data_IF_700124413068
#
_entry.id   IF_700124413068
#
_cell.length_a   1.000
_cell.length_b   1.000
_cell.length_c   1.000
_cell.angle_alpha   90.00
_cell.angle_beta   90.00
_cell.angle_gamma   90.00
#
_symmetry.space_group_name_H-M   'P 1'
#
loop_
_entity.id
_entity.type
_entity.pdbx_description
1 polymer ?
#
# COMPACT_ATOMS: atom_id res chain seq x y z
N UNK A 1 17.87 -10.64 -72.90
CA UNK A 1 16.76 -12.01 -72.27
C UNK A 1 17.39 -12.11 -70.56
N UNK A 2 17.92 -11.34 -70.23
CA UNK A 2 18.81 -11.27 -68.76
C UNK A 2 17.49 -10.73 -68.05
N UNK A 3 16.81 -9.77 -68.14
CA UNK A 3 16.23 -9.03 -67.55
C UNK A 3 14.99 -9.26 -66.84
N UNK A 4 14.18 -10.30 -67.04
CA UNK A 4 13.56 -11.32 -66.43
C UNK A 4 13.79 -11.84 -65.21
N UNK A 5 14.74 -11.73 -64.70
CA UNK A 5 15.40 -12.56 -63.44
C UNK A 5 15.61 -12.19 -62.71
N UNK A 6 15.62 -10.52 -62.75
CA UNK A 6 15.88 -9.64 -61.87
C UNK A 6 14.60 -9.34 -61.21
N UNK A 7 13.56 -9.11 -61.71
CA UNK A 7 11.72 -8.75 -61.48
C UNK A 7 11.62 -10.14 -60.41
N UNK A 8 12.19 -11.35 -60.44
CA UNK A 8 11.79 -12.68 -59.91
C UNK A 8 11.90 -12.42 -58.41
N UNK A 9 13.02 -11.63 -57.74
CA UNK A 9 14.14 -11.84 -56.81
C UNK A 9 13.57 -10.29 -55.80
N UNK A 10 13.25 -9.53 -56.73
CA UNK A 10 12.44 -8.39 -56.00
C UNK A 10 10.98 -8.86 -55.36
N UNK A 11 10.61 -9.87 -55.80
CA UNK A 11 9.29 -10.42 -55.07
C UNK A 11 9.30 -10.74 -53.92
N UNK A 12 10.59 -11.30 -52.99
CA UNK A 12 10.57 -12.02 -52.14
C UNK A 12 11.52 -11.23 -50.46
N UNK A 13 11.15 -9.95 -50.79
CA UNK A 13 11.26 -9.23 -49.31
C UNK A 13 10.16 -8.81 -49.11
N UNK A 14 8.86 -9.04 -49.28
CA UNK A 14 7.59 -8.98 -48.86
C UNK A 14 8.13 -9.59 -48.02
N UNK A 15 8.12 -10.33 -47.18
CA UNK A 15 8.03 -11.50 -46.11
C UNK A 15 8.96 -11.15 -44.95
N UNK A 16 9.09 -9.27 -45.18
CA UNK A 16 9.17 -9.06 -43.82
C UNK A 16 8.13 -9.21 -42.74
N UNK A 17 7.82 -10.22 -41.60
CA UNK A 17 6.79 -10.54 -41.25
C UNK A 17 7.23 -8.93 -39.97
N UNK A 18 6.27 -8.02 -40.11
CA UNK A 18 5.86 -7.24 -39.25
C UNK A 18 5.20 -8.10 -37.89
N UNK A 19 5.58 -8.75 -37.30
CA UNK A 19 5.41 -8.94 -35.75
C UNK A 19 5.49 -8.07 -35.16
N UNK A 20 4.87 -6.62 -35.29
CA UNK A 20 4.24 -5.90 -34.17
C UNK A 20 4.04 -5.84 -32.48
N UNK A 21 4.75 -6.80 -31.97
CA UNK A 21 4.63 -7.11 -30.44
C UNK A 21 5.04 -5.89 -29.78
N UNK A 22 4.13 -4.69 -29.75
CA UNK A 22 4.53 -4.05 -28.60
C UNK A 22 3.33 -4.45 -27.66
N UNK A 23 4.33 -5.49 -26.81
CA UNK A 23 3.84 -5.74 -25.98
C UNK A 23 4.92 -4.76 -24.69
N UNK A 24 4.54 -3.56 -24.57
CA UNK A 24 4.77 -2.33 -23.49
C UNK A 24 3.73 -1.70 -23.70
N UNK A 25 2.51 -1.89 -23.26
CA UNK A 25 1.71 -0.40 -22.37
C UNK A 25 1.45 -1.69 -21.30
N UNK A 26 2.12 -1.68 -20.01
CA UNK A 26 1.70 -1.55 -18.79
C UNK A 26 0.19 -0.42 -17.95
N UNK A 27 -0.59 -0.76 -19.42
CA UNK A 27 -1.71 0.23 -19.15
C UNK A 27 -1.43 1.41 -18.60
N UNK A 28 -1.54 2.75 -19.26
CA UNK A 28 -1.74 3.80 -18.90
C UNK A 28 -2.81 4.54 -17.58
N UNK A 29 -3.46 3.24 -17.17
CA UNK A 29 -4.26 3.45 -16.37
C UNK A 29 -3.82 2.64 -15.15
N UNK A 30 -2.94 1.93 -15.20
CA UNK A 30 -2.26 1.57 -13.34
C UNK A 30 -1.85 2.30 -13.07
N UNK A 31 -2.38 2.25 -11.75
CA UNK A 31 -1.86 3.07 -10.78
C UNK A 31 -0.99 2.39 -9.37
N UNK A 32 0.04 2.17 -8.81
CA UNK A 32 0.66 1.88 -7.25
C UNK A 32 -0.14 3.13 -6.55
N UNK A 33 -0.88 2.48 -5.37
CA UNK A 33 -1.12 3.68 -4.29
C UNK A 33 -0.70 2.88 -2.94
N UNK A 34 0.22 3.52 -2.94
CA UNK A 34 1.04 3.17 -1.43
C UNK A 34 0.47 3.58 0.20
N UNK A 35 -0.32 3.12 0.90
CA UNK A 35 -0.46 3.33 2.50
C UNK A 35 0.48 3.36 3.06
N UNK A 36 0.68 4.12 4.20
CA UNK A 36 1.42 3.78 5.40
C UNK A 36 -0.02 3.57 6.24
N UNK A 37 0.30 2.80 7.12
CA UNK A 37 -0.52 2.24 7.96
C UNK A 37 0.72 2.09 9.70
N UNK A 38 0.69 3.34 10.49
CA UNK A 38 1.65 3.22 11.57
C UNK A 38 0.33 3.07 13.18
N UNK A 39 0.75 1.90 13.79
CA UNK A 39 0.49 1.35 14.86
C UNK A 39 -0.67 0.78 14.55
N UNK A 40 -1.49 0.46 15.80
CA UNK A 40 -2.69 -0.19 16.16
C UNK A 40 -4.05 -0.29 15.35
N UNK A 41 -3.84 0.78 14.15
CA UNK A 41 -4.91 0.49 13.03
C UNK A 41 -4.70 -1.05 12.36
N UNK A 42 -6.14 -2.17 13.01
CA UNK A 42 -6.27 -3.11 13.06
C UNK A 42 -6.23 -3.25 11.13
N UNK A 43 -5.95 -4.54 10.43
CA UNK A 43 -5.96 -4.69 9.44
C UNK A 43 -7.17 -4.79 8.71
N UNK A 44 -8.34 -4.73 9.54
CA UNK A 44 -9.58 -4.86 9.03
C UNK A 44 -10.12 -3.47 8.66
N UNK A 45 -9.72 -1.95 9.53
CA UNK A 45 -9.82 -0.81 9.29
C UNK A 45 -8.52 -0.07 8.12
N UNK A 46 -7.41 -0.85 8.06
CA UNK A 46 -6.88 -0.58 7.08
C UNK A 46 -7.38 -1.03 5.50
N UNK A 47 -7.92 -2.03 5.40
CA UNK A 47 -8.83 -2.18 4.45
C UNK A 47 -9.59 -1.34 4.04
N UNK A 48 -10.29 -0.88 5.11
CA UNK A 48 -11.69 0.03 4.53
C UNK A 48 -10.69 1.31 4.40
N UNK A 49 -9.73 1.90 4.64
CA UNK A 49 -9.00 3.35 4.59
C UNK A 49 -8.84 3.10 3.17
N UNK A 50 -7.87 2.18 2.63
CA UNK A 50 -7.41 2.06 1.35
C UNK A 50 -8.65 1.76 0.06
N UNK A 51 -9.54 1.50 0.52
CA UNK A 51 -10.95 1.17 -0.44
C UNK A 51 -10.80 2.69 -0.55
N UNK A 52 -11.25 3.41 0.43
CA UNK A 52 -11.24 4.75 0.70
C UNK A 52 -10.26 5.97 -0.43
N UNK A 53 -9.10 5.64 0.25
CA UNK A 53 -7.86 6.45 -0.81
C UNK A 53 -7.72 6.24 -2.30
N UNK A 54 -8.24 4.79 -2.33
CA UNK A 54 -8.31 4.29 -4.34
C UNK A 54 -9.36 5.12 -5.31
N UNK A 55 -10.31 4.97 -3.88
CA UNK A 55 -11.50 5.66 -4.84
C UNK A 55 -11.49 7.75 -5.27
N UNK A 56 -10.76 7.59 -3.70
CA UNK A 56 -10.36 9.35 -3.89
C UNK A 56 -9.72 9.54 -4.86
N UNK A 57 -8.32 8.81 -5.10
CA UNK A 57 -7.40 8.69 -6.08
C UNK A 57 -8.66 8.78 -7.49
N UNK A 58 -8.75 7.72 -7.66
CA UNK A 58 -9.52 7.71 -8.76
C UNK A 58 -10.36 8.42 -9.17
N UNK A 59 -11.46 9.02 -8.38
CA UNK A 59 -12.11 10.38 -8.69
C UNK A 59 -11.61 11.53 -9.28
N UNK A 60 -10.20 11.81 -8.72
CA UNK A 60 -9.41 12.71 -8.58
C UNK A 60 -8.76 12.95 -9.83
N UNK A 61 -8.46 11.94 -10.51
CA UNK A 61 -7.83 11.36 -11.78
C UNK A 61 -8.54 11.76 -12.92
N UNK A 62 -9.75 12.17 -12.54
CA UNK A 62 -11.06 11.88 -13.83
C UNK A 62 -11.85 10.47 -14.15
N UNK A 63 -11.28 9.31 -13.05
CA UNK A 63 -12.01 8.05 -14.06
C UNK A 63 -12.83 7.79 -12.81
N UNK A 64 -14.00 6.66 -13.09
CA UNK A 64 -15.19 6.70 -12.59
C UNK A 64 -15.12 5.28 -11.89
N UNK A 65 -14.47 4.24 -12.02
CA UNK A 65 -14.19 2.92 -11.79
C UNK A 65 -12.73 2.76 -11.81
N UNK A 66 -12.38 1.56 -10.53
CA UNK A 66 -11.41 1.02 -10.62
C UNK A 66 -11.40 -0.34 -10.34
N UNK A 67 -10.37 -1.31 -10.46
CA UNK A 67 -10.38 -2.86 -10.40
C UNK A 67 -8.61 -2.79 -9.58
N UNK A 68 -8.67 -3.28 -8.69
CA UNK A 68 -7.13 -3.88 -7.60
C UNK A 68 -7.20 -5.21 -8.45
N UNK A 69 -5.42 -4.81 -8.84
CA UNK A 69 -5.05 -6.22 -9.20
C UNK A 69 -4.19 -7.07 -8.17
N UNK A 70 -3.41 -6.03 -7.65
CA UNK A 70 -2.68 -6.77 -6.56
C UNK A 70 -2.54 -5.75 -5.47
N UNK A 71 -2.47 -6.44 -4.31
CA UNK A 71 -2.17 -5.70 -2.63
C UNK A 71 -1.39 -6.43 -2.20
N UNK A 72 -0.41 -5.39 -1.75
CA UNK A 72 0.72 -6.31 -0.76
C UNK A 72 0.46 -5.75 0.32
N UNK A 73 0.95 -6.44 1.51
CA UNK A 73 0.90 -5.54 2.99
C UNK A 73 2.33 -6.36 3.65
N UNK A 74 3.43 -5.10 3.41
CA UNK A 74 4.70 -5.69 4.05
C UNK A 74 4.68 -4.86 5.58
N UNK A 75 4.54 -5.99 6.57
CA UNK A 75 4.30 -5.53 7.89
C UNK A 75 6.35 -5.30 8.47
N UNK A 76 6.48 -4.80 9.27
CA UNK A 76 7.53 -3.87 9.69
C UNK A 76 7.62 -3.61 11.33
N UNK A 77 9.17 -3.46 11.98
CA UNK A 77 8.63 -2.96 13.29
C UNK A 77 9.95 -2.14 13.38
N UNK A 78 9.46 -0.76 14.08
CA UNK A 78 10.40 0.66 14.17
C UNK A 78 10.77 0.48 15.59
N UNK A 79 12.08 0.78 15.85
CA UNK A 79 12.09 1.07 16.91
C UNK A 79 12.03 2.19 17.60
N UNK A 80 11.04 2.50 18.96
CA UNK A 80 10.80 4.20 19.22
C UNK A 80 10.98 4.58 20.65
N UNK A 81 12.19 3.50 21.28
CA UNK A 81 12.86 3.83 22.33
C UNK A 81 13.09 2.80 23.48
N UNK A 82 13.35 3.61 24.35
CA UNK A 82 13.05 2.35 25.72
C UNK A 82 12.01 2.41 26.63
N UNK A 83 11.71 1.97 27.57
CA UNK A 83 10.82 2.36 28.56
C UNK A 83 11.56 2.64 29.98
N UNK A 84 11.06 3.80 30.63
CA UNK A 84 11.58 4.36 31.78
C UNK A 84 12.44 3.64 32.09
N UNK A 85 13.76 3.78 32.67
CA UNK A 85 14.56 2.45 33.78
C UNK A 85 14.32 3.31 35.23
N UNK A 86 13.87 2.33 36.15
CA UNK A 86 13.86 2.68 37.65
C UNK A 86 15.01 2.19 38.35
N UNK A 87 15.74 2.91 39.49
CA UNK A 87 16.48 2.42 39.93
C UNK A 87 16.12 2.71 41.83
N UNK A 88 15.94 1.20 41.88
CA UNK A 88 15.51 1.45 43.96
C UNK A 88 16.68 0.87 44.47
N UNK A 89 17.25 2.13 45.39
CA UNK A 89 18.03 1.81 46.17
C UNK A 89 17.78 1.92 47.96
N UNK A 90 18.36 0.54 48.22
CA UNK A 90 17.62 -0.17 49.66
C UNK A 90 19.13 0.18 50.60
N UNK A 91 19.07 0.97 51.51
CA UNK A 91 20.38 0.93 52.22
C UNK A 91 20.22 0.39 53.69
N UNK A 92 21.10 -0.76 53.84
CA UNK A 92 20.92 -1.43 54.89
C UNK A 92 21.94 -0.84 56.25
N UNK A 93 21.85 -0.15 57.46
CA UNK A 93 23.02 0.45 58.44
C UNK A 93 22.96 -1.12 59.66
N UNK A 94 23.98 -1.40 59.66
CA UNK A 94 24.32 -2.39 60.71
C UNK A 94 25.80 -2.09 61.09
N UNK A 95 25.62 -1.61 63.10
CA UNK A 95 26.40 -1.06 63.58
C UNK A 95 26.92 0.35 62.72
N UNK A 96 28.46 0.61 62.54
CA UNK A 96 29.04 1.63 61.99
C UNK A 96 29.48 1.27 60.40
N UNK A 97 28.71 0.37 59.73
CA UNK A 97 28.82 0.15 58.44
C UNK A 97 27.36 0.16 57.49
N UNK A 98 27.57 0.70 56.17
CA UNK A 98 26.35 0.84 55.72
C UNK A 98 26.26 -0.20 53.93
N UNK A 99 25.83 -0.84 53.83
CA UNK A 99 25.38 -1.41 52.76
C UNK A 99 24.05 -1.25 52.01
N UNK A 100 24.40 -0.77 50.65
CA UNK A 100 23.48 -0.03 49.76
C UNK A 100 23.42 -1.29 48.61
N UNK A 101 22.23 -1.83 48.20
CA UNK A 101 21.86 -2.48 46.97
C UNK A 101 21.06 -1.58 46.42
N UNK A 102 21.67 -1.56 44.85
CA UNK A 102 20.37 -0.74 44.01
C UNK A 102 20.20 -2.03 42.90
N UNK A 103 18.91 -2.34 42.73
CA UNK A 103 17.84 -2.95 41.84
C UNK A 103 17.16 -2.37 40.71
N UNK A 104 17.69 -2.12 39.44
CA UNK A 104 17.12 -1.38 38.43
C UNK A 104 16.03 -2.17 37.92
N UNK A 105 14.89 -1.61 37.29
CA UNK A 105 13.89 -2.24 36.41
C UNK A 105 13.33 -0.90 35.22
N UNK A 106 13.50 -1.91 34.40
CA UNK A 106 12.54 -1.12 33.51
C UNK A 106 13.55 -1.13 32.26
N UNK A 107 14.07 -0.09 30.79
CA UNK A 107 14.67 -0.29 30.08
C UNK A 107 14.36 -0.95 28.66
N UNK A 108 13.49 -1.99 29.13
CA UNK A 108 12.96 -2.81 27.80
C UNK A 108 13.01 -1.99 26.18
N UNK A 109 13.00 -2.21 25.22
CA UNK A 109 12.92 -1.46 24.06
C UNK A 109 11.82 -1.60 23.26
N UNK A 110 10.92 -0.24 22.86
CA UNK A 110 9.50 -0.43 23.27
C UNK A 110 9.83 -0.36 21.48
N UNK A 111 8.63 -1.20 20.61
CA UNK A 111 8.76 -1.70 19.22
C UNK A 111 7.51 -1.06 18.74
N UNK A 112 7.47 -0.14 17.55
CA UNK A 112 6.24 0.17 17.05
C UNK A 112 5.91 -0.65 16.31
N UNK A 113 4.71 -1.51 15.61
CA UNK A 113 4.66 -2.37 14.60
C UNK A 113 4.26 -0.82 13.38
N UNK A 114 4.58 -1.25 12.34
CA UNK A 114 4.64 -0.12 11.12
C UNK A 114 3.62 -1.80 10.02
N UNK A 115 2.79 -0.99 8.98
CA UNK A 115 2.31 -1.85 8.07
C UNK A 115 1.96 -1.11 6.83
N UNK A 116 2.65 -1.46 5.83
CA UNK A 116 2.78 -0.44 4.89
C UNK A 116 2.31 -1.54 3.35
N UNK A 117 0.99 -0.61 3.39
CA UNK A 117 0.15 -1.67 2.29
C UNK A 117 -0.07 -0.99 0.93
N UNK A 118 1.05 -1.78 -0.41
CA UNK A 118 0.78 -1.10 -1.62
C UNK A 118 -0.05 -2.10 -2.18
N UNK A 119 -0.93 -1.15 -3.03
CA UNK A 119 -1.79 -1.49 -4.09
C UNK A 119 -1.92 -1.13 -5.29
N UNK A 120 -2.14 -2.55 -6.36
CA UNK A 120 -2.02 -2.05 -7.87
C UNK A 120 -3.42 -1.93 -8.52
N UNK A 121 -3.75 -0.60 -8.50
CA UNK A 121 -5.20 -0.61 -9.51
C UNK A 121 -5.19 0.43 -10.81
N UNK A 122 -5.87 -0.86 -11.71
CA UNK A 122 -6.07 -0.20 -12.89
C UNK A 122 -7.58 0.63 -12.70
N UNK A 123 -7.32 1.83 -13.23
CA UNK A 123 -8.62 2.79 -13.32
C UNK A 123 -9.45 2.91 -14.97
N UNK A 124 -10.62 2.86 -14.78
CA UNK A 124 -11.43 2.96 -16.05
C UNK A 124 -12.67 4.14 -16.18
N UNK A 125 -13.11 4.30 -16.89
CA UNK A 125 -13.55 5.68 -17.63
C UNK A 125 -15.03 5.05 -18.66
N UNK A 126 -15.88 5.26 -18.19
CA UNK A 126 -16.80 5.25 -18.79
C UNK A 126 -17.06 5.89 -20.13
N UNK A 127 -17.09 5.16 -21.25
CA UNK A 127 -18.53 3.62 -20.89
C UNK A 127 -17.43 2.45 -21.62
N UNK A 128 -15.83 2.80 -21.84
CA UNK A 128 -15.06 1.48 -21.30
C UNK A 128 -14.96 0.95 -19.79
N UNK A 129 -15.89 0.18 -19.51
CA UNK A 129 -15.18 -0.46 -18.21
C UNK A 129 -15.80 -1.84 -18.09
N UNK A 130 -14.75 -2.78 -17.84
CA UNK A 130 -14.73 -3.81 -17.85
C UNK A 130 -15.95 -4.69 -17.09
N UNK A 131 -16.66 -5.95 -16.85
CA UNK A 131 -17.14 -6.64 -16.09
C UNK A 131 -16.31 -6.95 -14.96
N UNK A 132 -16.98 -6.32 -13.22
CA UNK A 132 -16.46 -6.13 -12.19
C UNK A 132 -15.63 -4.98 -11.81
N UNK A 133 -15.33 -4.17 -12.62
CA UNK A 133 -14.90 -2.79 -11.95
C UNK A 133 -15.72 -2.29 -10.44
N UNK A 134 -15.23 -1.58 -10.03
CA UNK A 134 -15.68 -1.06 -8.82
C UNK A 134 -16.07 0.58 -9.09
N UNK A 135 -17.58 0.81 -9.11
CA UNK A 135 -17.83 1.97 -9.24
C UNK A 135 -16.85 2.86 -7.72
N UNK A 136 -16.02 3.75 -8.16
CA UNK A 136 -15.32 4.77 -7.26
C UNK A 136 -16.25 5.55 -6.35
N UNK A 137 -17.55 6.16 -6.96
CA UNK A 137 -17.84 7.26 -6.23
C UNK A 137 -18.99 6.86 -5.22
N UNK A 138 -19.81 5.46 -5.58
CA UNK A 138 -20.43 4.63 -4.40
C UNK A 138 -19.29 4.03 -3.57
N UNK A 139 -18.48 3.48 -4.02
CA UNK A 139 -17.03 2.92 -2.81
C UNK A 139 -16.95 3.98 -1.81
N UNK A 140 -16.37 5.42 -2.40
CA UNK A 140 -16.37 6.45 -1.44
C UNK A 140 -17.50 7.11 -0.65
N UNK A 141 -19.23 7.06 -1.27
CA UNK A 141 -19.93 7.11 -0.78
C UNK A 141 -20.49 6.00 0.94
N UNK A 142 -19.37 4.80 0.37
CA UNK A 142 -20.16 3.58 1.76
C UNK A 142 -18.46 3.76 2.82
N UNK A 143 -18.26 3.73 2.29
CA UNK A 143 -16.82 4.33 3.88
C UNK A 143 -16.90 5.54 4.48
N UNK A 144 -17.58 6.70 3.98
CA UNK A 144 -17.89 7.35 4.91
C UNK A 144 -18.82 6.50 6.07
N UNK A 145 -18.23 7.57 7.55
CA UNK A 145 -18.63 6.80 8.70
C UNK A 145 -20.02 7.05 8.80
N UNK A 146 -21.20 6.52 8.52
CA UNK A 146 -22.53 6.95 9.48
C UNK A 146 -22.40 7.56 10.58
N UNK A 147 -22.31 9.12 10.37
CA UNK A 147 -22.41 9.94 11.84
C UNK A 147 -23.24 8.72 12.63
N UNK A 148 -22.92 8.43 14.05
CA UNK A 148 -23.67 7.54 14.73
C UNK A 148 -23.91 8.76 15.82
N UNK A 149 -25.19 9.75 15.68
CA UNK A 149 -25.43 10.71 16.27
C UNK A 149 -25.50 10.32 17.88
N UNK A 150 -24.85 10.44 18.79
CA UNK A 150 -24.44 10.70 20.34
C UNK A 150 -26.00 10.78 20.79
N UNK A 151 -26.56 10.05 21.57
CA UNK A 151 -27.35 10.13 22.61
C UNK A 151 -27.02 11.03 23.64
N UNK A 152 -27.48 12.22 23.52
CA UNK A 152 -27.53 13.33 24.34
C UNK A 152 -28.42 12.08 25.73
N UNK A 153 -27.51 11.70 26.52
CA UNK A 153 -28.56 11.46 27.63
C UNK A 153 -27.87 12.64 28.95
#
# INVERSE_FOLDING_TARGET
MKLRIAAALAASICASGCVSQSEMALANNVYKIDVDAQGLISMAMAKGQIQQRVAESTLAKGYTHYIIQAAGTQNSTIYAGHTPVYGNTTVNVFGNTAYANTTYTGGQPINIPTSQTSVIVTMFKAPNVPAGAIDAARALAASKPKKKKAPIS
#
